data_IF_878825584096
#
_entry.id   IF_878825584096
#
_cell.length_a   1.000
_cell.length_b   1.000
_cell.length_c   1.000
_cell.angle_alpha   90.00
_cell.angle_beta   90.00
_cell.angle_gamma   90.00
#
_symmetry.space_group_name_H-M   'P 1'
#
loop_
_entity.id
_entity.type
_entity.pdbx_description
1 polymer ?
#
# COMPACT_ATOMS: atom_id res chain seq x y z
N UNK A 1 -42.75 12.27 -85.31
CA UNK A 1 -42.86 12.29 -83.72
C UNK A 1 -41.53 11.80 -83.23
N UNK A 2 -41.12 12.45 -82.25
CA UNK A 2 -39.71 12.64 -81.45
C UNK A 2 -40.52 12.08 -79.76
N UNK A 3 -40.48 10.95 -79.70
CA UNK A 3 -40.86 10.42 -77.75
C UNK A 3 -40.34 10.95 -77.03
N UNK A 4 -40.42 12.10 -76.64
CA UNK A 4 -39.45 12.65 -75.23
C UNK A 4 -39.52 11.55 -74.31
N UNK A 5 -38.43 11.14 -73.91
CA UNK A 5 -38.85 10.05 -73.04
C UNK A 5 -38.57 11.17 -71.39
N UNK A 6 -39.24 11.60 -70.48
CA UNK A 6 -39.32 12.52 -69.44
C UNK A 6 -38.59 11.35 -68.68
N UNK A 7 -37.76 11.82 -68.07
CA UNK A 7 -36.35 11.32 -67.25
C UNK A 7 -37.41 11.59 -65.80
N UNK A 8 -38.22 10.30 -65.05
CA UNK A 8 -38.61 10.33 -63.66
C UNK A 8 -37.70 10.84 -62.83
N UNK A 9 -37.67 12.07 -61.87
CA UNK A 9 -36.97 12.11 -61.14
C UNK A 9 -37.21 10.87 -59.87
N UNK A 10 -36.30 10.85 -58.73
CA UNK A 10 -36.58 9.60 -57.87
C UNK A 10 -37.39 10.64 -56.90
N UNK A 11 -38.32 9.80 -56.52
CA UNK A 11 -39.28 10.62 -55.56
C UNK A 11 -38.12 11.35 -54.15
N UNK A 12 -38.48 12.15 -53.75
CA UNK A 12 -38.17 13.05 -52.44
C UNK A 12 -37.28 11.97 -51.16
N UNK A 13 -38.05 10.85 -51.16
CA UNK A 13 -37.69 9.72 -50.39
C UNK A 13 -36.40 9.23 -50.39
N UNK A 14 -35.96 8.91 -51.38
CA UNK A 14 -34.37 8.30 -52.13
C UNK A 14 -33.72 9.39 -51.70
N UNK A 15 -33.81 11.31 -52.36
CA UNK A 15 -32.95 11.93 -51.22
C UNK A 15 -32.75 12.06 -50.02
N UNK A 16 -33.55 12.58 -49.35
CA UNK A 16 -33.47 12.20 -47.97
C UNK A 16 -32.90 10.90 -47.73
N UNK A 17 -33.02 9.32 -47.83
CA UNK A 17 -32.16 8.05 -47.38
C UNK A 17 -30.60 8.48 -48.14
N UNK A 18 -30.66 8.62 -48.94
CA UNK A 18 -29.21 9.40 -49.79
C UNK A 18 -28.28 10.47 -48.89
N UNK A 19 -29.03 11.22 -48.68
CA UNK A 19 -28.14 12.49 -47.21
C UNK A 19 -28.45 12.17 -45.83
N UNK A 20 -28.90 10.94 -45.44
CA UNK A 20 -28.87 10.61 -44.33
C UNK A 20 -27.69 9.26 -44.52
N UNK A 21 -27.51 8.21 -45.26
CA UNK A 21 -26.40 7.78 -45.78
C UNK A 21 -25.16 8.64 -45.64
N UNK A 22 -24.99 9.59 -46.58
CA UNK A 22 -24.01 10.56 -46.51
C UNK A 22 -23.66 10.95 -45.22
N UNK A 23 -24.83 12.10 -44.49
CA UNK A 23 -24.18 12.04 -43.54
C UNK A 23 -23.80 11.48 -42.28
N UNK A 24 -24.13 10.16 -42.52
CA UNK A 24 -23.91 9.10 -42.03
C UNK A 24 -22.25 8.76 -41.60
N UNK A 25 -21.70 8.69 -42.70
CA UNK A 25 -20.53 7.97 -43.57
C UNK A 25 -19.81 9.14 -43.11
N UNK A 26 -19.62 10.59 -43.41
CA UNK A 26 -19.18 12.31 -42.80
C UNK A 26 -18.86 11.94 -41.44
N UNK A 27 -19.97 11.50 -40.65
CA UNK A 27 -19.85 11.46 -39.26
C UNK A 27 -18.65 10.55 -38.69
N UNK A 28 -18.56 8.61 -39.08
CA UNK A 28 -17.92 7.83 -39.05
C UNK A 28 -16.61 8.54 -39.94
N UNK A 29 -16.24 8.77 -40.54
CA UNK A 29 -15.30 9.42 -41.15
C UNK A 29 -14.21 10.84 -40.15
N UNK A 30 -15.46 11.79 -39.46
CA UNK A 30 -14.98 12.81 -38.51
C UNK A 30 -14.40 12.21 -37.24
N UNK A 31 -14.88 10.75 -37.12
CA UNK A 31 -14.44 9.78 -35.78
C UNK A 31 -13.65 9.65 -35.61
N UNK A 32 -12.58 8.53 -37.00
CA UNK A 32 -11.95 8.09 -37.41
C UNK A 32 -10.47 9.09 -37.17
N UNK A 33 -10.78 10.44 -37.31
CA UNK A 33 -9.85 10.94 -38.27
C UNK A 33 -9.49 12.33 -36.18
N UNK A 34 -10.75 12.34 -35.72
CA UNK A 34 -10.48 12.67 -34.17
C UNK A 34 -10.11 11.63 -33.74
N UNK A 35 -9.38 10.38 -33.81
CA UNK A 35 -9.00 9.08 -32.83
C UNK A 35 -7.30 9.18 -32.64
N UNK A 36 -6.92 10.17 -33.99
CA UNK A 36 -5.21 9.84 -34.34
C UNK A 36 -4.87 10.41 -33.09
N UNK A 37 -4.94 11.41 -32.45
CA UNK A 37 -4.36 12.39 -31.20
C UNK A 37 -4.67 10.83 -30.34
N UNK A 38 -3.32 10.19 -30.03
CA UNK A 38 -2.96 9.80 -28.62
C UNK A 38 -2.65 10.56 -27.89
N UNK A 39 -2.80 10.84 -26.97
CA UNK A 39 -2.07 12.15 -25.55
C UNK A 39 -1.08 11.00 -25.85
N UNK A 40 0.69 12.09 -26.20
CA UNK A 40 1.60 11.71 -25.87
C UNK A 40 1.94 11.97 -24.95
N UNK A 41 1.70 11.08 -23.92
CA UNK A 41 2.01 10.97 -22.42
C UNK A 41 3.42 11.64 -22.51
N UNK A 42 3.56 12.64 -21.63
CA UNK A 42 4.91 13.76 -21.84
C UNK A 42 5.61 13.11 -21.16
N UNK A 43 6.84 12.53 -21.75
CA UNK A 43 8.25 11.81 -21.56
C UNK A 43 8.38 12.55 -19.85
N UNK A 44 8.49 11.64 -18.92
CA UNK A 44 8.27 12.37 -17.45
C UNK A 44 9.79 13.32 -17.46
N UNK A 45 10.48 14.45 -17.52
CA UNK A 45 11.69 14.61 -17.71
C UNK A 45 12.76 14.72 -15.77
N UNK A 46 12.28 14.18 -15.10
CA UNK A 46 13.00 13.91 -14.10
C UNK A 46 13.13 12.31 -13.82
N UNK A 47 14.06 12.05 -12.64
CA UNK A 47 13.98 10.37 -12.37
C UNK A 47 12.74 10.26 -12.03
N UNK A 48 12.43 8.49 -12.29
CA UNK A 48 10.99 8.23 -11.89
C UNK A 48 10.76 8.68 -10.44
N UNK A 49 9.80 8.83 -10.12
CA UNK A 49 9.12 9.26 -8.56
C UNK A 49 9.35 7.74 -8.06
N UNK A 50 8.88 6.64 -9.07
CA UNK A 50 9.24 5.32 -8.31
C UNK A 50 10.13 4.82 -9.17
N UNK A 51 11.67 4.85 -8.62
CA UNK A 51 12.22 4.21 -9.19
C UNK A 51 12.69 2.52 -8.66
N UNK A 52 12.64 2.01 -9.90
CA UNK A 52 13.14 0.23 -9.55
C UNK A 52 14.16 0.37 -8.65
N UNK A 53 13.74 -0.33 -7.40
CA UNK A 53 14.18 -0.97 -6.08
C UNK A 53 14.77 -2.48 -5.78
N UNK A 54 15.89 -3.25 -5.52
CA UNK A 54 15.77 -4.57 -5.29
C UNK A 54 14.90 -4.56 -4.00
N UNK A 55 14.23 -5.69 -4.03
CA UNK A 55 13.70 -6.21 -2.74
C UNK A 55 15.15 -7.12 -1.72
N UNK A 56 15.25 -6.45 -0.74
CA UNK A 56 16.62 -7.33 0.03
C UNK A 56 15.99 -7.88 1.19
N UNK A 57 16.88 -8.72 1.50
CA UNK A 57 16.84 -9.78 2.96
C UNK A 57 17.58 -9.10 4.35
N UNK A 58 17.22 -9.12 5.02
CA UNK A 58 17.94 -8.80 6.56
C UNK A 58 19.80 -8.49 6.36
N UNK A 59 20.40 -9.64 5.31
CA UNK A 59 21.66 -9.70 4.94
C UNK A 59 22.20 -8.79 3.67
N UNK A 60 21.03 -8.01 3.15
CA UNK A 60 21.11 -7.58 2.25
C UNK A 60 20.91 -7.87 0.80
N UNK A 61 20.56 -9.25 0.87
CA UNK A 61 20.83 -10.48 -0.81
C UNK A 61 19.33 -9.97 -1.11
N UNK A 62 19.24 -10.00 -2.66
CA UNK A 62 17.96 -10.21 -3.25
C UNK A 62 17.13 -10.92 -2.63
N UNK A 63 15.95 -10.86 -2.14
CA UNK A 63 14.90 -11.81 -1.76
C UNK A 63 14.80 -12.92 -2.53
N UNK A 64 14.47 -12.55 -4.12
CA UNK A 64 14.32 -14.02 -5.08
C UNK A 64 15.72 -14.63 -5.34
N UNK A 65 16.72 -14.19 -4.72
CA UNK A 65 18.55 -15.35 -4.76
C UNK A 65 17.91 -16.02 -3.29
N UNK A 66 18.04 -15.14 -2.44
CA UNK A 66 17.82 -15.73 -1.03
C UNK A 66 16.80 -16.45 -0.46
N UNK A 67 15.15 -16.29 -1.33
CA UNK A 67 14.49 -17.02 -0.60
C UNK A 67 13.69 -16.54 0.71
N UNK A 68 14.73 -15.79 1.45
CA UNK A 68 14.36 -14.99 2.84
C UNK A 68 13.45 -13.89 2.96
N UNK A 69 13.01 -13.65 4.15
CA UNK A 69 11.55 -12.34 4.37
C UNK A 69 12.32 -10.78 3.94
N UNK A 70 11.54 -10.51 3.43
CA UNK A 70 12.25 -8.87 2.57
C UNK A 70 12.57 -8.14 4.54
N UNK A 71 13.44 -7.41 4.33
CA UNK A 71 13.84 -6.56 5.38
C UNK A 71 13.64 -5.01 4.67
N UNK A 72 12.39 -4.38 5.32
CA UNK A 72 12.31 -3.08 4.94
C UNK A 72 13.40 -1.93 5.59
N UNK A 73 13.92 -2.57 6.93
CA UNK A 73 15.70 -1.61 6.58
C UNK A 73 16.22 -1.37 5.70
N UNK A 74 16.56 -2.75 4.87
CA UNK A 74 17.45 -2.67 3.96
C UNK A 74 16.97 -2.52 2.78
N UNK A 75 15.97 -2.71 2.57
CA UNK A 75 15.06 -2.46 1.07
C UNK A 75 15.32 -0.69 0.99
N UNK A 76 14.49 -0.39 1.45
CA UNK A 76 14.00 1.27 1.71
C UNK A 76 15.37 2.07 1.89
N UNK A 77 16.36 1.19 2.28
CA UNK A 77 18.03 1.43 3.08
C UNK A 77 19.04 2.18 1.61
N UNK A 78 18.70 1.75 0.86
CA UNK A 78 18.98 1.82 -0.25
C UNK A 78 19.30 3.67 -0.90
N UNK A 79 17.84 4.10 -0.76
CA UNK A 79 17.73 5.64 -1.11
C UNK A 79 17.29 6.46 0.03
N UNK A 80 17.23 5.53 1.33
CA UNK A 80 16.41 6.47 2.61
C UNK A 80 17.53 6.17 3.69
N UNK A 81 18.04 7.08 4.89
CA UNK A 81 18.45 6.83 5.92
C UNK A 81 17.10 5.96 6.67
N UNK A 82 17.06 4.63 6.73
CA UNK A 82 16.38 4.36 7.19
C UNK A 82 16.37 4.00 8.81
N UNK A 83 17.53 4.54 9.43
CA UNK A 83 18.18 4.05 10.87
C UNK A 83 17.70 5.82 11.28
N UNK A 84 17.87 7.03 10.77
CA UNK A 84 17.46 7.92 11.27
C UNK A 84 15.88 7.56 11.74
N UNK A 85 15.29 7.24 10.18
CA UNK A 85 13.77 7.41 10.21
C UNK A 85 13.42 6.45 11.26
N UNK A 86 14.07 5.24 11.39
CA UNK A 86 13.01 4.70 12.26
C UNK A 86 13.53 5.17 14.01
N UNK A 87 14.89 5.74 13.82
CA UNK A 87 14.82 6.44 15.34
C UNK A 87 13.83 7.71 15.46
N UNK A 88 13.59 8.41 14.74
CA UNK A 88 12.76 9.90 14.51
C UNK A 88 11.33 9.80 14.20
N UNK A 89 10.47 8.89 14.22
CA UNK A 89 9.13 8.54 13.58
C UNK A 89 8.45 7.97 14.52
N UNK A 90 7.50 8.68 14.89
CA UNK A 90 6.31 8.40 16.01
C UNK A 90 5.58 6.99 14.72
N UNK A 91 5.51 6.99 13.31
CA UNK A 91 4.79 6.28 12.75
C UNK A 91 5.74 4.88 12.72
N UNK A 92 6.74 4.68 12.39
CA UNK A 92 7.65 3.63 12.69
C UNK A 92 8.15 2.92 14.72
N UNK A 93 8.37 4.05 15.08
CA UNK A 93 7.75 3.39 16.47
C UNK A 93 7.07 2.88 16.75
N UNK A 94 6.11 3.21 16.71
CA UNK A 94 4.61 2.76 16.61
C UNK A 94 3.83 3.06 18.41
N UNK A 95 4.80 3.91 19.06
CA UNK A 95 4.71 3.65 20.31
C UNK A 95 5.60 2.70 21.24
N UNK A 96 6.43 2.13 20.66
CA UNK A 96 7.50 0.98 21.54
C UNK A 96 8.26 1.98 22.55
N UNK A 97 8.74 3.03 21.88
CA UNK A 97 9.75 3.61 22.88
C UNK A 97 8.77 4.33 23.48
N UNK A 98 7.67 4.80 23.45
CA UNK A 98 6.75 5.21 25.08
C UNK A 98 6.05 4.41 25.61
N UNK A 99 6.54 3.58 26.22
CA UNK A 99 5.60 2.08 26.70
C UNK A 99 5.94 2.41 28.13
N UNK A 100 4.65 2.22 28.72
CA UNK A 100 4.19 2.37 30.00
C UNK A 100 3.75 1.52 30.59
N UNK A 101 3.36 1.66 32.40
CA UNK A 101 2.67 0.76 33.00
C UNK A 101 0.82 0.83 32.29
N UNK A 102 0.24 -0.10 32.52
CA UNK A 102 -1.45 0.34 32.10
C UNK A 102 -2.07 1.37 32.65
N UNK A 103 -2.08 2.68 31.75
CA UNK A 103 -2.96 3.05 32.61
C UNK A 103 -2.72 4.35 32.86
N UNK A 104 -1.00 4.50 32.84
CA UNK A 104 0.10 5.77 32.42
C UNK A 104 0.42 6.33 31.65
N UNK A 105 -0.33 6.20 30.83
CA UNK A 105 -0.41 6.53 29.07
C UNK A 105 -1.12 8.24 29.03
N UNK A 106 -1.31 8.71 29.89
CA UNK A 106 -2.24 9.99 29.66
C UNK A 106 -3.44 10.57 29.13
N UNK A 107 -3.84 9.09 28.09
CA UNK A 107 -4.76 8.80 27.28
C UNK A 107 -6.18 9.41 27.84
N UNK A 108 -6.39 8.92 29.37
CA UNK A 108 -7.35 8.61 29.85
C UNK A 108 -8.03 6.69 29.94
N UNK A 109 -7.14 6.17 29.57
CA UNK A 109 -7.44 4.48 29.27
C UNK A 109 -7.06 3.73 30.76
N UNK A 110 -7.14 3.39 30.98
CA UNK A 110 -6.59 2.63 32.12
C UNK A 110 -5.80 1.00 31.75
N UNK A 111 -6.03 0.96 30.42
CA UNK A 111 -5.60 -0.21 29.91
C UNK A 111 -4.42 -0.17 28.71
N UNK A 112 -4.19 1.18 28.36
CA UNK A 112 -3.39 1.84 27.41
C UNK A 112 -1.94 1.56 28.13
N UNK A 113 -1.03 0.89 26.91
CA UNK A 113 0.47 1.22 27.70
C UNK A 113 1.33 1.90 26.39
N UNK A 114 0.96 2.56 25.48
CA UNK A 114 1.51 3.02 25.01
C UNK A 114 0.36 4.15 24.35
N UNK A 115 0.48 5.40 23.48
CA UNK A 115 -0.37 6.04 22.67
C UNK A 115 -0.45 5.88 21.23
N UNK A 116 0.71 4.82 20.71
CA UNK A 116 0.72 4.29 19.56
C UNK A 116 -0.36 3.12 19.39
N UNK A 117 -0.09 2.27 17.86
CA UNK A 117 -0.25 1.18 17.90
C UNK A 117 -0.19 0.01 18.53
N UNK A 118 1.14 0.00 18.87
CA UNK A 118 2.01 -0.47 19.55
C UNK A 118 1.28 0.08 20.63
N UNK A 119 0.75 -1.01 21.53
CA UNK A 119 0.20 -0.54 23.21
C UNK A 119 -0.84 -0.07 23.34
N UNK A 120 -1.48 0.57 22.56
CA UNK A 120 -3.12 1.07 22.54
C UNK A 120 -4.06 0.26 21.81
N UNK A 121 -5.20 0.27 22.69
CA UNK A 121 -6.00 -1.24 22.40
C UNK A 121 -7.05 -0.17 21.42
N UNK A 122 -7.46 -1.57 20.19
CA UNK A 122 -8.53 -1.16 19.48
C UNK A 122 -9.43 -1.58 19.26
N UNK A 123 -10.70 -0.50 19.80
CA UNK A 123 -11.98 -1.19 19.62
C UNK A 123 -12.58 -1.89 18.00
N UNK A 124 -11.72 -1.73 17.27
CA UNK A 124 -12.76 -2.38 16.00
C UNK A 124 -11.89 -3.37 15.93
N UNK A 125 -10.56 -3.96 16.65
CA UNK A 125 -10.16 -5.27 16.38
C UNK A 125 -9.90 -5.87 17.47
N UNK A 126 -10.37 -5.35 19.00
CA UNK A 126 -11.00 -6.36 20.19
C UNK A 126 -9.39 -7.09 20.44
N UNK A 127 -8.42 -6.78 19.74
CA UNK A 127 -6.86 -7.24 20.56
C UNK A 127 -6.45 -6.32 21.70
N UNK A 128 -5.40 -6.82 22.62
CA UNK A 128 -4.86 -5.75 23.72
C UNK A 128 -3.30 -6.70 23.65
N UNK A 129 -2.19 -5.45 23.18
CA UNK A 129 -1.14 -5.61 23.42
C UNK A 129 -0.66 -6.06 24.87
N UNK A 130 -0.62 -7.41 25.02
CA UNK A 130 -0.61 -7.67 26.74
C UNK A 130 0.72 -7.19 26.90
N UNK A 131 0.88 -6.78 28.13
CA UNK A 131 1.70 -6.00 29.27
C UNK A 131 2.36 -7.41 29.91
N UNK A 132 4.05 -7.09 30.20
CA UNK A 132 4.68 -8.32 31.26
C UNK A 132 4.09 -8.04 32.62
N UNK A 133 4.25 -9.97 33.32
CA UNK A 133 3.37 -9.50 34.17
C UNK A 133 1.34 -10.28 34.03
N UNK A 134 1.39 -10.13 33.02
CA UNK A 134 -0.47 -10.28 32.91
C UNK A 134 -0.64 -11.87 33.07
N UNK A 135 -1.69 -12.46 33.88
CA UNK A 135 -2.51 -13.65 33.67
C UNK A 135 -2.89 -14.06 32.20
N UNK A 136 -3.14 -13.19 31.27
CA UNK A 136 -4.24 -13.92 30.78
C UNK A 136 -2.99 -13.12 29.34
N UNK A 137 -2.49 -13.60 28.13
CA UNK A 137 -2.05 -13.29 27.52
C UNK A 137 -2.90 -13.08 25.82
N UNK A 138 -3.19 -12.09 25.54
CA UNK A 138 -4.28 -11.94 24.52
C UNK A 138 -3.12 -11.85 23.03
N UNK A 139 -2.10 -10.69 22.94
CA UNK A 139 -1.43 -10.06 22.20
C UNK A 139 0.05 -9.83 22.60
N UNK A 140 0.56 -11.32 21.77
CA UNK A 140 2.29 -11.19 21.72
C UNK A 140 3.13 -10.19 20.71
N UNK A 141 4.36 -9.75 21.16
CA UNK A 141 4.74 -8.51 20.01
C UNK A 141 4.62 -9.83 18.56
N UNK A 142 5.40 -10.58 18.44
CA UNK A 142 4.80 -11.57 16.89
C UNK A 142 3.62 -11.84 16.86
N UNK A 143 2.71 -11.84 17.68
CA UNK A 143 0.97 -11.90 17.38
C UNK A 143 0.51 -10.02 16.86
N UNK A 144 1.33 -9.40 17.18
CA UNK A 144 0.67 -8.25 16.75
C UNK A 144 1.46 -7.71 15.36
N UNK A 145 2.84 -7.98 14.86
CA UNK A 145 3.08 -8.19 13.59
C UNK A 145 2.44 -8.80 12.64
N UNK A 146 2.09 -9.98 13.12
CA UNK A 146 0.94 -10.98 12.20
C UNK A 146 -0.19 -10.59 11.96
N UNK A 147 -0.75 -9.62 13.10
CA UNK A 147 -2.40 -8.69 12.83
C UNK A 147 -1.93 -7.34 12.08
N UNK A 148 -0.74 -6.65 11.99
CA UNK A 148 -0.74 -5.27 11.66
C UNK A 148 0.12 -4.95 11.04
N UNK A 149 0.91 -6.01 10.43
CA UNK A 149 2.18 -6.35 9.58
C UNK A 149 2.25 -4.86 8.49
N UNK A 150 0.46 -5.71 7.79
CA UNK A 150 -0.32 -4.94 6.63
C UNK A 150 0.02 -3.00 6.77
N UNK A 151 -0.27 -2.53 7.77
CA UNK A 151 -0.12 -1.49 8.22
C UNK A 151 1.08 -0.74 8.86
N UNK A 152 2.28 -1.74 9.10
CA UNK A 152 3.02 -1.29 9.58
C UNK A 152 4.07 -0.58 8.48
N UNK A 153 5.17 -0.08 8.40
CA UNK A 153 5.97 0.42 7.55
C UNK A 153 7.37 -0.34 8.12
N UNK A 154 7.49 -1.09 8.99
CA UNK A 154 9.39 -1.76 9.60
C UNK A 154 9.51 -1.33 10.41
N UNK A 155 10.95 -1.22 11.17
CA UNK A 155 11.79 -0.72 12.05
C UNK A 155 10.79 -0.60 13.43
N UNK A 156 10.83 -0.26 14.59
CA UNK A 156 10.58 -0.19 15.92
C UNK A 156 10.05 -1.44 16.26
N UNK A 157 8.41 -1.63 16.50
CA UNK A 157 8.57 -3.18 16.98
C UNK A 157 8.52 -4.06 16.23
N UNK A 158 8.75 -3.95 14.59
CA UNK A 158 8.97 -5.17 13.71
C UNK A 158 10.39 -5.49 13.82
N UNK A 159 11.27 -4.95 14.26
CA UNK A 159 12.73 -5.24 14.35
C UNK A 159 13.62 -5.47 15.97
N UNK A 160 12.85 -4.56 16.67
CA UNK A 160 12.99 -4.40 18.17
C UNK A 160 12.32 -5.03 19.08
N UNK A 161 12.44 -5.45 20.06
CA UNK A 161 11.63 -5.94 21.17
C UNK A 161 11.52 -5.13 22.19
N UNK A 162 10.66 -5.05 23.16
CA UNK A 162 10.27 -4.08 24.23
C UNK A 162 11.35 -3.80 25.35
N UNK A 163 12.40 -4.60 25.29
CA UNK A 163 13.47 -4.51 25.95
C UNK A 163 14.46 -3.68 24.89
N UNK A 164 14.71 -3.24 23.91
CA UNK A 164 15.47 -2.57 22.98
C UNK A 164 16.16 -3.68 22.00
N UNK A 165 15.95 -5.06 22.48
CA UNK A 165 17.16 -6.12 21.86
C UNK A 165 16.47 -6.09 19.75
N UNK A 166 17.42 -6.28 19.39
CA UNK A 166 16.46 -6.94 17.57
C UNK A 166 15.98 -8.12 18.26
N UNK A 167 14.71 -8.73 17.73
CA UNK A 167 13.95 -9.57 17.59
C UNK A 167 14.24 -10.80 16.83
N UNK A 168 15.37 -11.07 16.02
CA UNK A 168 16.21 -12.35 15.61
C UNK A 168 16.76 -12.64 16.36
N UNK A 169 16.98 -11.41 17.64
CA UNK A 169 18.26 -12.50 18.61
C UNK A 169 17.66 -13.14 19.56
N UNK A 170 16.10 -13.00 19.61
CA UNK A 170 15.70 -13.38 21.21
C UNK A 170 15.40 -15.60 20.73
N UNK A 171 15.32 -15.80 21.45
CA UNK A 171 15.39 -17.49 21.08
C UNK A 171 13.42 -17.50 21.71
N UNK A 172 13.07 -18.56 20.63
CA UNK A 172 11.95 -18.99 20.94
C UNK A 172 11.38 -19.42 22.18
N UNK A 173 10.42 -18.80 22.54
CA UNK A 173 10.32 -18.98 24.25
C UNK A 173 8.66 -18.89 24.38
N UNK A 174 7.50 -19.39 24.23
CA UNK A 174 6.42 -19.40 24.97
C UNK A 174 6.37 -18.26 26.06
N UNK A 175 6.96 -18.28 27.08
CA UNK A 175 6.82 -17.34 28.29
C UNK A 175 6.77 -16.15 28.18
N UNK A 176 8.16 -15.55 26.83
CA UNK A 176 8.61 -14.61 26.56
C UNK A 176 7.61 -13.78 25.37
N UNK A 177 6.66 -13.08 25.61
CA UNK A 177 6.01 -11.86 24.57
C UNK A 177 6.33 -11.16 23.35
N UNK A 178 7.90 -11.16 23.51
CA UNK A 178 8.38 -10.76 22.23
C UNK A 178 9.06 -11.92 21.37
N UNK A 179 8.50 -13.52 21.91
CA UNK A 179 9.43 -14.21 21.04
C UNK A 179 8.41 -15.61 20.96
N UNK A 180 6.67 -15.30 21.40
CA UNK A 180 5.81 -16.43 21.57
C UNK A 180 4.94 -15.91 20.65
N UNK A 181 4.44 -16.69 19.63
CA UNK A 181 3.19 -16.52 19.16
C UNK A 181 1.70 -17.62 19.98
N UNK A 182 1.07 -16.34 20.32
CA UNK A 182 -0.22 -16.70 20.77
C UNK A 182 -1.66 -16.67 20.57
#
# INVERSE_FOLDING_TARGET
MKSSRKFQLPSAKYWFIALLGLAALLLIAQQTLAQDETPVDPTPTGPPLHPNFALLDADGNNVLDSGEAISTMNTCGNCHDTAFIAEHSFHVDAGLGETSAPGQTGNGRSWDTSTGTFGKWNPLLYHYLTPAGDDAVDLTTPGWLMFFSDRHVGGGPAVTSRDGQPLLSLAPDAANLDASIV
#
